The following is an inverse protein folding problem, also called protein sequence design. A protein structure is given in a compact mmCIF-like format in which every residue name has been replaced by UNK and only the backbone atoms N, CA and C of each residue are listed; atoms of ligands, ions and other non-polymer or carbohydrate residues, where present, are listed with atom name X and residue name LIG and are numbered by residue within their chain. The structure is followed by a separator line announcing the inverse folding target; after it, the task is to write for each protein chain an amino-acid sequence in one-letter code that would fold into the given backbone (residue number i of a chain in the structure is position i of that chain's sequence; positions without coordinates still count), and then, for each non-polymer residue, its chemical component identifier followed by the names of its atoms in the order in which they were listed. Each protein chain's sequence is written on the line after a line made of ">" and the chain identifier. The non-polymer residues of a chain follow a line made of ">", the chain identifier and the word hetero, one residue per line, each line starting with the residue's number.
data_IF_470686900755
#
_entry.id   IF_470686900755
#
_cell.length_a   1.000
_cell.length_b   1.000
_cell.length_c   1.000
_cell.angle_alpha   90.00
_cell.angle_beta   90.00
_cell.angle_gamma   90.00
#
_symmetry.space_group_name_H-M   'P 1'
#
loop_
_entity.id
_entity.type
_entity.pdbx_description
1 polymer ?
#
# COMPACT_ATOMS: atom_id res chain seq x y z
N UNK A 1 29.81 -3.77 -11.76
CA UNK A 1 29.28 -3.41 -12.92
C UNK A 1 27.84 -3.05 -12.78
N UNK A 2 27.91 -1.53 -12.41
CA UNK A 2 26.31 -0.95 -12.62
C UNK A 2 25.41 -1.04 -13.94
N UNK A 3 24.59 -1.79 -13.24
CA UNK A 3 23.68 -1.74 -14.73
C UNK A 3 22.95 -0.54 -14.35
N UNK A 4 23.26 -0.01 -15.69
CA UNK A 4 22.55 1.50 -16.53
C UNK A 4 20.96 0.71 -16.37
N UNK A 5 20.03 1.09 -15.25
CA UNK A 5 18.59 1.10 -15.41
C UNK A 5 18.24 2.32 -15.85
N UNK A 6 17.58 2.50 -16.77
CA UNK A 6 17.35 3.82 -17.42
C UNK A 6 16.61 4.72 -15.91
N UNK A 7 17.33 5.66 -15.71
CA UNK A 7 16.78 6.24 -14.44
C UNK A 7 15.97 7.48 -15.09
N UNK A 8 14.84 6.88 -16.15
CA UNK A 8 14.02 7.44 -16.76
C UNK A 8 12.50 7.68 -15.88
N UNK A 9 12.21 6.67 -14.90
CA UNK A 9 10.58 6.56 -14.25
C UNK A 9 10.80 7.36 -12.98
N UNK A 10 10.72 8.52 -13.19
CA UNK A 10 11.13 10.05 -11.85
C UNK A 10 9.53 9.75 -11.42
N UNK A 11 8.96 8.81 -11.37
CA UNK A 11 7.59 8.41 -11.29
C UNK A 11 7.56 7.36 -9.86
N UNK A 12 7.13 7.32 -8.82
CA UNK A 12 6.68 6.43 -8.13
C UNK A 12 5.23 6.01 -7.81
N UNK A 13 4.84 4.51 -7.92
CA UNK A 13 3.66 4.26 -8.10
C UNK A 13 3.27 3.25 -6.51
N UNK A 14 2.41 3.69 -6.02
CA UNK A 14 1.72 2.90 -4.52
C UNK A 14 0.57 2.58 -4.89
N UNK A 15 0.17 0.94 -4.45
CA UNK A 15 -0.94 0.60 -4.69
C UNK A 15 -1.96 1.00 -3.16
N UNK A 16 -3.24 1.47 -2.97
CA UNK A 16 -4.23 1.39 -1.92
C UNK A 16 -5.22 0.75 -2.61
N UNK A 17 -5.52 0.46 -1.08
CA UNK A 17 -7.45 -0.58 -1.16
C UNK A 17 -7.83 0.34 0.03
N UNK A 18 -8.99 0.57 -0.04
CA UNK A 18 -9.72 0.86 0.92
C UNK A 18 -10.95 -0.13 1.21
N UNK A 19 -11.13 -0.48 2.63
CA UNK A 19 -12.18 -1.25 3.11
C UNK A 19 -12.64 -1.18 4.58
N UNK A 20 -13.95 -1.87 4.56
CA UNK A 20 -14.28 -1.72 5.85
C UNK A 20 -14.87 -3.10 6.32
N UNK A 21 -14.11 -3.39 7.67
CA UNK A 21 -13.85 -4.73 8.29
C UNK A 21 -15.58 -5.04 8.56
N UNK A 22 -15.92 -6.39 8.62
CA UNK A 22 -16.96 -6.57 9.52
C UNK A 22 -16.98 -6.95 10.56
N UNK A 23 -17.89 -6.78 11.23
CA UNK A 23 -18.02 -6.16 12.80
C UNK A 23 -18.24 -7.60 13.36
N UNK A 24 -17.35 -7.88 14.30
CA UNK A 24 -17.16 -9.31 14.99
C UNK A 24 -18.33 -9.30 15.94
N UNK A 25 -18.57 -10.58 15.95
CA UNK A 25 -19.98 -11.05 16.82
C UNK A 25 -19.82 -11.35 17.96
N UNK A 26 -19.94 -10.61 19.24
CA UNK A 26 -19.00 -10.21 20.60
C UNK A 26 -19.42 -11.80 21.04
N UNK A 27 -21.20 -12.12 20.66
CA UNK A 27 -21.19 -13.32 21.53
C UNK A 27 -20.60 -14.81 20.67
N UNK A 28 -19.60 -14.71 19.71
CA UNK A 28 -19.48 -15.41 19.39
C UNK A 28 -17.69 -15.91 20.10
N UNK A 29 -17.80 -16.94 20.59
CA UNK A 29 -16.54 -17.75 21.22
C UNK A 29 -16.14 -19.12 20.60
N UNK A 30 -14.62 -19.26 20.91
CA UNK A 30 -14.58 -20.94 20.32
C UNK A 30 -15.66 -22.05 20.92
N UNK A 31 -16.22 -21.65 22.54
CA UNK A 31 -16.99 -22.66 22.62
C UNK A 31 -18.73 -22.31 21.72
N UNK A 32 -18.81 -21.47 21.61
CA UNK A 32 -20.27 -21.19 20.43
C UNK A 32 -20.29 -21.19 19.20
N UNK A 33 -18.94 -21.37 18.72
CA UNK A 33 -18.69 -21.47 16.71
C UNK A 33 -19.72 -22.40 16.10
N UNK A 34 -21.01 -23.25 16.83
CA UNK A 34 -21.17 -23.89 15.91
C UNK A 34 -22.58 -23.10 16.11
N UNK A 35 -22.80 -22.65 16.73
CA UNK A 35 -24.44 -22.27 16.76
C UNK A 35 -24.74 -20.65 16.70
N UNK A 36 -23.38 -19.72 16.87
CA UNK A 36 -23.32 -18.18 16.34
C UNK A 36 -21.83 -17.90 15.93
N UNK A 37 -22.97 -17.05 14.53
CA UNK A 37 -22.04 -16.54 13.55
C UNK A 37 -20.98 -16.00 14.08
N UNK A 38 -20.01 -16.12 13.18
CA UNK A 38 -18.38 -15.41 13.68
C UNK A 38 -18.44 -13.62 13.52
N UNK A 39 -19.47 -12.94 12.65
CA UNK A 39 -19.41 -11.82 12.10
C UNK A 39 -20.94 -11.61 12.18
N UNK A 40 -21.16 -10.48 12.41
CA UNK A 40 -22.88 -9.39 11.91
C UNK A 40 -22.87 -9.51 10.84
N UNK A 41 -24.03 -9.37 9.86
CA UNK A 41 -24.51 -8.67 8.95
C UNK A 41 -24.37 -7.51 8.77
N UNK A 42 -23.74 -6.28 9.45
CA UNK A 42 -23.51 -5.10 9.41
C UNK A 42 -21.40 -5.13 9.80
N UNK A 43 -21.18 -3.59 8.91
CA UNK A 43 -20.07 -3.46 8.75
C UNK A 43 -19.61 -2.43 9.51
N UNK A 44 -18.27 -2.31 9.61
CA UNK A 44 -17.84 -1.46 10.55
C UNK A 44 -17.67 0.21 9.98
N UNK A 45 -17.83 1.29 10.36
CA UNK A 45 -18.31 2.46 9.68
C UNK A 45 -16.81 2.85 9.27
N UNK A 46 -15.92 2.58 10.18
CA UNK A 46 -14.32 3.07 9.55
C UNK A 46 -14.43 2.66 8.36
N UNK A 47 -13.29 3.15 7.50
CA UNK A 47 -12.55 3.17 6.18
C UNK A 47 -10.99 2.43 6.69
N UNK A 48 -10.71 1.25 6.30
CA UNK A 48 -9.46 1.29 6.75
C UNK A 48 -8.45 1.19 4.99
N UNK A 49 -7.21 1.57 5.13
CA UNK A 49 -6.48 1.77 4.20
C UNK A 49 -5.42 1.23 4.48
N UNK A 50 -5.03 0.12 3.63
CA UNK A 50 -3.69 -0.02 3.10
C UNK A 50 -3.43 -0.14 2.01
N UNK A 51 -1.97 0.54 2.51
CA UNK A 51 -1.26 0.62 1.12
C UNK A 51 0.13 0.24 1.14
N UNK A 52 0.38 -0.47 -0.22
CA UNK A 52 2.12 -1.00 -0.68
C UNK A 52 2.63 -0.32 -2.03
N UNK A 53 3.81 -0.41 -2.01
CA UNK A 53 4.61 0.28 -2.58
C UNK A 53 6.39 0.81 -2.16
N UNK A 54 7.23 1.58 -2.62
CA UNK A 54 6.42 1.99 -3.95
C UNK A 54 7.20 0.83 -5.52
N UNK A 55 6.45 1.36 -6.08
CA UNK A 55 6.17 0.12 -7.22
C UNK A 55 7.03 1.19 -8.31
N UNK A 56 7.67 0.39 -9.43
CA UNK A 56 8.69 1.12 -10.57
C UNK A 56 7.81 1.44 -11.80
N UNK A 57 6.49 0.93 -11.61
CA UNK A 57 5.61 1.59 -13.09
C UNK A 57 3.82 1.07 -12.34
N UNK A 58 2.88 1.53 -12.84
CA UNK A 58 1.58 1.76 -12.72
C UNK A 58 1.15 0.49 -12.62
N UNK A 59 1.25 -0.29 -13.54
CA UNK A 59 0.87 -1.31 -13.75
C UNK A 59 1.15 -2.45 -13.14
N UNK A 60 2.39 -2.19 -11.76
CA UNK A 60 2.76 -3.43 -10.54
C UNK A 60 2.37 -3.11 -9.59
N UNK A 61 2.04 -1.95 -9.44
CA UNK A 61 0.85 -1.08 -8.70
C UNK A 61 -0.38 -1.86 -8.95
N UNK A 62 -1.04 -1.90 -10.04
CA UNK A 62 -2.22 -2.17 -10.03
C UNK A 62 -2.66 -3.61 -10.27
N UNK A 63 -1.64 -4.73 -9.98
CA UNK A 63 -1.55 -6.18 -10.43
C UNK A 63 -1.54 -6.24 -8.66
N UNK A 64 -0.87 -5.60 -8.16
CA UNK A 64 -0.60 -5.51 -6.15
C UNK A 64 -2.19 -5.20 -5.85
N UNK A 65 -2.88 -4.16 -6.31
CA UNK A 65 -3.96 -3.26 -5.91
C UNK A 65 -5.32 -4.42 -5.92
N UNK A 66 -5.42 -5.25 -7.21
CA UNK A 66 -6.18 -6.25 -7.33
C UNK A 66 -6.10 -7.19 -6.37
N UNK A 67 -5.14 -7.83 -6.42
CA UNK A 67 -4.21 -8.88 -5.49
C UNK A 67 -4.82 -8.99 -3.73
N UNK A 68 -4.45 -7.57 -3.62
CA UNK A 68 -4.82 -7.19 -1.74
C UNK A 68 -6.09 -6.88 -2.00
N UNK A 69 -6.99 -6.63 -2.86
CA UNK A 69 -8.06 -6.88 -2.61
C UNK A 69 -9.46 -7.91 -2.63
N UNK A 70 -8.65 -9.06 -3.80
CA UNK A 70 -8.62 -10.04 -3.88
C UNK A 70 -8.88 -11.08 -2.57
N UNK A 71 -7.49 -11.00 -2.23
CA UNK A 71 -7.28 -11.48 -0.42
C UNK A 71 -7.72 -11.18 0.27
N UNK A 72 -8.41 -10.16 0.55
CA UNK A 72 -9.30 -9.58 1.62
C UNK A 72 -10.77 -10.73 1.79
N UNK A 73 -11.08 -11.01 0.55
CA UNK A 73 -12.27 -12.80 0.63
C UNK A 73 -13.29 -11.56 1.27
N UNK A 74 -14.06 -12.54 2.27
CA UNK A 74 -15.68 -12.43 2.72
C UNK A 74 -15.81 -11.79 3.91
N UNK A 75 -14.32 -11.44 4.71
CA UNK A 75 -14.44 -10.88 5.95
C UNK A 75 -14.09 -9.20 5.72
N UNK A 76 -13.95 -8.51 4.44
CA UNK A 76 -14.21 -7.50 4.44
C UNK A 76 -14.51 -7.22 3.08
N UNK A 77 -15.16 -5.69 2.92
CA UNK A 77 -15.58 -5.23 2.07
C UNK A 77 -15.10 -4.09 1.27
N UNK A 78 -14.91 -3.94 -0.11
CA UNK A 78 -13.96 -3.10 -0.48
C UNK A 78 -14.76 -2.12 -0.89
N UNK A 79 -14.54 -1.05 -0.43
CA UNK A 79 -14.96 0.20 -1.02
C UNK A 79 -14.06 1.08 -1.86
N UNK A 80 -13.18 1.08 -2.43
CA UNK A 80 -12.27 1.55 -3.60
C UNK A 80 -11.05 0.63 -3.31
N UNK A 81 -10.53 0.75 -4.97
CA UNK A 81 -9.17 0.39 -5.02
C UNK A 81 -8.45 1.17 -6.17
N UNK A 82 -7.49 2.04 -5.55
CA UNK A 82 -6.32 2.82 -6.37
C UNK A 82 -5.22 2.89 -6.70
N UNK A 83 -4.51 3.23 -7.29
CA UNK A 83 -3.37 3.46 -7.46
C UNK A 83 -2.76 5.24 -7.42
N UNK A 84 -2.02 4.99 -6.67
CA UNK A 84 -1.46 6.95 -6.33
C UNK A 84 -0.07 6.46 -6.72
N UNK A 85 0.54 8.18 -7.92
CA UNK A 85 1.22 8.73 -8.23
C UNK A 85 1.95 9.64 -7.22
N UNK A 86 3.80 9.63 -7.36
CA UNK A 86 3.88 10.47 -6.22
C UNK A 86 5.39 10.74 -7.86
N UNK A 87 5.14 12.06 -8.65
CA UNK A 87 6.76 12.58 -9.63
C UNK A 87 7.52 12.87 -8.39
N UNK A 88 8.68 11.91 -8.09
CA UNK A 88 10.04 12.36 -7.31
C UNK A 88 10.89 12.83 -8.57
N UNK A 89 10.92 14.29 -8.57
CA UNK A 89 12.15 14.97 -8.61
C UNK A 89 13.07 14.99 -8.18
N UNK A 90 14.23 14.24 -8.48
CA UNK A 90 15.63 13.84 -7.19
C UNK A 90 16.09 15.19 -7.44
N UNK A 91 16.35 15.97 -6.53
CA UNK A 91 16.79 17.47 -6.19
C UNK A 91 18.08 17.07 -5.94
N UNK A 92 19.56 17.49 -6.50
CA UNK A 92 20.57 17.08 -6.34
C UNK A 92 20.94 18.09 -4.32
N UNK A 93 20.80 17.60 -3.54
CA UNK A 93 20.77 18.20 -2.03
C UNK A 93 21.67 18.32 -1.39
N UNK A 94 22.82 17.76 -2.01
CA UNK A 94 24.64 18.20 -1.49
C UNK A 94 25.74 16.79 -2.21
N UNK A 95 26.43 18.57 -2.91
CA UNK A 95 27.58 17.71 -3.92
C UNK A 95 28.85 17.45 -3.21
N UNK A 96 29.57 16.70 -3.24
CA UNK A 96 31.12 16.24 -3.10
C UNK A 96 31.76 16.92 -3.91
N UNK A 97 32.43 18.05 -3.16
CA UNK A 97 33.32 18.52 -3.89
C UNK A 97 34.83 17.83 -4.05
N UNK A 98 34.65 17.97 -5.72
CA UNK A 98 35.75 17.17 -6.39
C UNK A 98 37.13 17.40 -5.99
N UNK A 99 37.41 18.56 -5.35
CA UNK A 99 39.11 18.89 -4.90
C UNK A 99 39.23 18.58 -3.40
N UNK A 100 38.37 19.08 -2.85
CA UNK A 100 37.91 18.34 -1.25
C UNK A 100 37.96 17.34 -0.55
N UNK A 101 37.07 16.61 -1.93
CA UNK A 101 36.27 15.10 -1.39
C UNK A 101 35.59 15.04 -0.59
N UNK A 102 34.98 16.38 0.33
CA UNK A 102 33.88 16.61 1.35
C UNK A 102 32.76 16.70 0.49
N UNK A 103 32.01 16.20 1.45
CA UNK A 103 30.34 16.15 1.52
C UNK A 103 29.87 17.60 2.24
N UNK A 104 29.10 18.68 1.36
CA UNK A 104 28.05 19.81 2.13
C UNK A 104 29.38 21.26 2.01
N UNK A 105 28.68 21.93 1.82
CA UNK A 105 29.26 23.44 1.59
C UNK A 105 28.30 24.00 2.76
N UNK A 106 29.06 24.71 4.26
CA UNK A 106 28.29 25.18 4.89
C UNK A 106 30.17 25.57 6.26
#
# INVERSE_FOLDING_TARGET
>A
MATNGSLNDMEQWRSVVEYRRRKRNPAYTHQTRHSVPAYLDEWEEAILTDVRGPYQSAENARRQASRDASDRGRSARIVRVYVERASLAWEPFDERDPETKKWGGS
#
